data_IF_979254192499
#
_entry.id   IF_979254192499
#
_cell.length_a   1.000
_cell.length_b   1.000
_cell.length_c   1.000
_cell.angle_alpha   90.00
_cell.angle_beta   90.00
_cell.angle_gamma   90.00
#
_symmetry.space_group_name_H-M   'P 1'
#
loop_
_entity.id
_entity.type
_entity.pdbx_description
1 polymer ?
#
# COMPACT_ATOMS: atom_id res chain seq x y z
N UNK A 1 -3.78 8.15 17.80
CA UNK A 1 -3.68 9.22 16.71
C UNK A 1 -5.35 9.49 16.15
N UNK A 2 -5.46 10.82 16.61
CA UNK A 2 -6.69 11.11 16.43
C UNK A 2 -6.66 12.41 15.41
N UNK A 3 -8.35 12.40 14.30
CA UNK A 3 -8.74 13.86 14.07
C UNK A 3 -8.91 14.76 14.89
N UNK A 4 -9.02 15.88 14.57
CA UNK A 4 -10.05 16.77 15.04
C UNK A 4 -10.75 17.24 14.36
N UNK A 5 -10.63 17.77 13.09
CA UNK A 5 -11.49 18.37 11.93
C UNK A 5 -10.87 18.21 10.07
N UNK A 6 -11.75 18.12 8.87
CA UNK A 6 -11.23 17.90 7.93
C UNK A 6 -11.74 19.59 7.04
N UNK A 7 -11.10 20.01 6.28
CA UNK A 7 -11.86 20.64 5.19
C UNK A 7 -11.53 20.25 4.10
N UNK A 8 -12.69 20.14 3.36
CA UNK A 8 -12.27 19.92 1.76
C UNK A 8 -12.86 20.82 0.86
N UNK A 9 -12.75 20.72 -0.20
CA UNK A 9 -12.69 21.90 -1.26
C UNK A 9 -12.66 21.38 -2.48
N UNK A 10 -13.29 21.16 -3.34
CA UNK A 10 -13.57 21.02 -5.15
C UNK A 10 -12.94 19.89 -5.03
N UNK A 11 -13.22 18.41 -4.38
CA UNK A 11 -12.39 17.62 -4.37
C UNK A 11 -13.82 15.98 -4.26
N UNK A 12 -13.39 15.34 -5.56
CA UNK A 12 -14.42 14.50 -6.65
C UNK A 12 -15.68 15.46 -6.93
N UNK A 13 -16.67 14.64 -5.92
CA UNK A 13 -18.58 15.44 -5.83
C UNK A 13 -18.40 15.99 -4.90
N UNK A 14 -17.67 16.61 -3.75
CA UNK A 14 -17.56 17.62 -2.74
C UNK A 14 -16.96 19.00 -3.06
N UNK A 15 -18.19 19.42 -3.49
CA UNK A 15 -17.83 21.08 -3.41
C UNK A 15 -17.06 21.62 -2.50
N UNK A 16 -17.59 21.83 -1.16
CA UNK A 16 -16.85 22.15 -0.13
C UNK A 16 -17.78 21.74 1.39
N UNK A 17 -16.65 21.26 2.22
CA UNK A 17 -17.57 20.50 3.17
C UNK A 17 -16.37 20.55 4.77
N UNK A 18 -17.26 21.02 5.70
CA UNK A 18 -16.30 21.21 6.97
C UNK A 18 -16.60 19.96 8.10
N UNK A 19 -16.02 19.19 8.44
CA UNK A 19 -16.22 18.61 9.56
C UNK A 19 -15.37 18.23 10.73
N UNK A 20 -15.86 18.16 11.79
CA UNK A 20 -15.56 18.28 12.95
C UNK A 20 -15.43 16.80 13.60
N UNK A 21 -15.03 16.07 14.23
CA UNK A 21 -14.31 14.56 14.59
C UNK A 21 -14.60 14.07 15.92
N UNK A 22 -15.41 13.39 16.31
CA UNK A 22 -14.55 12.54 17.68
C UNK A 22 -14.10 11.58 17.42
N UNK A 23 -13.63 10.56 18.50
CA UNK A 23 -12.40 9.24 18.97
C UNK A 23 -13.34 8.20 17.94
N UNK A 24 -15.03 8.31 17.95
CA UNK A 24 -15.83 7.16 16.82
C UNK A 24 -16.18 8.12 16.08
N UNK A 25 -16.42 8.00 14.75
CA UNK A 25 -17.72 8.86 13.87
C UNK A 25 -17.97 7.83 12.96
N UNK A 26 -19.12 7.65 12.52
CA UNK A 26 -20.13 6.92 12.00
C UNK A 26 -20.59 7.49 10.84
N UNK A 27 -20.27 7.93 9.50
CA UNK A 27 -20.87 8.82 8.27
C UNK A 27 -21.80 7.80 7.31
N UNK A 28 -22.98 8.28 7.63
CA UNK A 28 -24.58 7.53 6.83
C UNK A 28 -24.73 8.86 6.44
N UNK A 29 -25.62 7.95 4.99
CA UNK A 29 -26.34 8.75 3.96
C UNK A 29 -26.80 7.94 2.96
N UNK A 30 -27.60 8.86 1.63
CA UNK A 30 -27.74 7.65 0.81
C UNK A 30 -26.12 7.86 -0.12
N UNK A 31 -26.40 6.60 -1.38
CA UNK A 31 -25.39 6.29 -1.88
C UNK A 31 -25.22 7.64 -2.80
N UNK A 32 -23.93 7.42 -3.32
CA UNK A 32 -23.46 8.68 -4.24
C UNK A 32 -23.28 10.07 -3.39
N UNK A 33 -23.26 10.21 -2.57
CA UNK A 33 -23.49 11.20 -1.76
C UNK A 33 -22.05 11.85 -1.01
N UNK A 34 -21.02 11.00 -1.02
CA UNK A 34 -19.65 11.33 -1.08
C UNK A 34 -18.64 10.61 -0.26
N UNK A 35 -19.37 9.55 0.89
CA UNK A 35 -19.19 9.18 1.70
C UNK A 35 -17.76 8.57 1.67
N UNK A 36 -17.58 7.37 0.64
CA UNK A 36 -16.20 6.70 0.47
C UNK A 36 -15.15 7.99 -0.08
N UNK A 37 -15.66 9.38 -0.22
CA UNK A 37 -15.04 9.95 -1.07
C UNK A 37 -14.21 11.26 -0.25
N UNK A 38 -14.91 11.22 1.44
CA UNK A 38 -14.34 12.02 1.98
C UNK A 38 -12.98 10.80 3.12
N UNK A 39 -13.71 9.29 3.04
CA UNK A 39 -12.57 8.56 3.54
C UNK A 39 -11.39 8.53 2.87
N UNK A 40 -11.68 8.58 1.12
CA UNK A 40 -10.63 9.30 0.65
C UNK A 40 -9.20 10.00 0.54
N UNK A 41 -10.26 11.19 0.82
CA UNK A 41 -9.65 12.77 1.19
C UNK A 41 -9.03 12.41 2.28
N UNK A 42 -9.20 11.51 3.21
CA UNK A 42 -8.35 11.51 4.69
C UNK A 42 -6.91 10.62 4.49
N UNK A 43 -7.64 9.53 3.80
CA UNK A 43 -6.45 8.59 3.97
C UNK A 43 -5.31 9.15 3.19
N UNK A 44 -5.29 10.30 1.98
CA UNK A 44 -4.30 10.81 0.84
C UNK A 44 -3.30 11.52 1.99
N UNK A 45 -3.72 11.62 3.38
CA UNK A 45 -2.64 12.35 3.99
C UNK A 45 -1.70 11.44 4.80
N UNK A 46 -2.05 9.62 4.43
CA UNK A 46 -0.79 8.92 4.41
C UNK A 46 -0.45 9.39 3.66
N UNK A 47 0.66 10.81 3.00
CA UNK A 47 1.19 10.50 1.70
C UNK A 47 0.76 9.13 0.92
N UNK A 48 -0.07 8.20 0.54
CA UNK A 48 -0.65 7.45 0.08
C UNK A 48 -0.95 7.87 -1.17
N UNK A 49 -1.19 6.87 -2.65
CA UNK A 49 -2.22 7.08 -3.07
C UNK A 49 -3.08 6.89 -3.33
N UNK A 50 -4.58 7.62 -4.09
CA UNK A 50 -6.05 6.45 -3.57
C UNK A 50 -5.46 5.47 -3.61
N UNK A 51 -6.69 4.90 -2.75
CA UNK A 51 -6.82 3.06 -2.63
C UNK A 51 -7.54 2.96 -3.88
N UNK A 52 -8.60 3.59 -4.90
CA UNK A 52 -8.91 3.21 -5.76
C UNK A 52 -8.57 2.75 -7.00
N UNK A 53 -7.20 3.35 -7.17
CA UNK A 53 -6.53 3.11 -7.81
C UNK A 53 -6.58 4.38 -9.13
N UNK A 54 -6.81 5.70 -8.78
CA UNK A 54 -7.35 6.80 -9.50
C UNK A 54 -5.98 7.70 -9.80
N UNK A 55 -5.57 8.02 -11.02
CA UNK A 55 -4.80 9.67 -11.06
C UNK A 55 -5.54 10.75 -9.87
N UNK A 56 -4.08 11.25 -9.94
CA UNK A 56 -4.33 12.68 -8.96
C UNK A 56 -5.36 13.89 -9.49
N UNK A 57 -5.28 13.88 -10.81
CA UNK A 57 -6.41 15.04 -11.91
C UNK A 57 -7.41 14.37 -11.59
N UNK A 58 -7.92 13.24 -11.05
CA UNK A 58 -9.46 12.70 -11.22
C UNK A 58 -10.15 12.65 -9.95
N UNK A 59 -8.56 13.00 -9.06
CA UNK A 59 -9.76 13.77 -7.54
C UNK A 59 -10.18 14.58 -7.34
N UNK A 60 -10.20 16.00 -8.85
CA UNK A 60 -10.16 17.20 -8.80
C UNK A 60 -12.04 17.23 -9.26
N UNK A 61 -12.36 18.13 -8.49
CA UNK A 61 -13.78 17.85 -8.97
C UNK A 61 -13.78 18.62 -10.43
N UNK A 62 -14.86 17.83 -11.29
CA UNK A 62 -15.26 18.19 -12.78
C UNK A 62 -15.10 19.41 -12.61
N UNK A 63 -14.34 20.62 -14.00
CA UNK A 63 -14.47 21.57 -14.46
C UNK A 63 -13.78 22.50 -13.61
N UNK A 64 -12.67 21.71 -12.57
CA UNK A 64 -12.15 22.90 -11.23
C UNK A 64 -10.94 22.31 -11.60
N UNK A 65 -10.55 23.62 -11.32
CA UNK A 65 -8.20 23.61 -11.87
C UNK A 65 -7.40 22.48 -10.42
N UNK A 66 -7.81 22.54 -9.93
CA UNK A 66 -7.76 21.92 -8.10
C UNK A 66 -8.60 21.60 -7.08
N UNK A 67 -8.20 20.74 -6.06
CA UNK A 67 -8.87 20.39 -5.40
C UNK A 67 -7.97 20.45 -3.85
N UNK A 68 -8.56 21.11 -2.94
CA UNK A 68 -7.75 21.52 -2.11
C UNK A 68 -8.22 21.12 -0.55
N UNK A 69 -7.16 20.51 0.24
CA UNK A 69 -7.25 19.20 1.47
C UNK A 69 -6.81 20.22 2.93
N UNK A 70 -7.36 20.32 4.05
CA UNK A 70 -7.05 20.53 5.18
C UNK A 70 -7.35 19.65 6.43
N UNK A 71 -6.11 18.87 7.37
CA UNK A 71 -6.73 18.65 8.24
C UNK A 71 -6.10 18.78 9.50
N UNK A 72 -6.51 18.58 10.59
CA UNK A 72 -6.00 19.53 11.76
C UNK A 72 -6.37 17.82 12.79
N UNK A 73 -5.05 17.51 13.29
CA UNK A 73 -4.96 16.42 13.66
C UNK A 73 -4.09 15.88 15.15
N UNK A 74 -3.82 15.19 16.23
CA UNK A 74 -3.26 14.90 17.15
C UNK A 74 -2.35 13.40 16.45
N UNK A 75 -1.00 13.66 16.80
CA UNK A 75 -0.09 12.66 17.18
C UNK A 75 0.72 12.50 17.93
N UNK A 76 1.00 11.23 18.43
CA UNK A 76 1.69 11.26 20.35
C UNK A 76 1.69 12.49 20.82
N UNK A 77 0.38 12.76 21.24
CA UNK A 77 0.29 14.20 21.85
C UNK A 77 0.33 15.51 21.29
N UNK A 78 0.88 15.51 19.77
CA UNK A 78 0.74 16.89 19.75
C UNK A 78 0.19 16.81 18.66
N UNK A 79 -0.84 18.64 18.33
CA UNK A 79 -1.39 19.02 17.72
C UNK A 79 -0.88 19.83 16.39
N UNK A 80 -1.51 19.15 15.22
CA UNK A 80 -0.64 19.34 14.11
C UNK A 80 -1.76 19.79 13.13
N UNK A 81 -1.73 20.45 11.77
CA UNK A 81 -2.46 20.44 10.85
C UNK A 81 -1.63 20.31 9.75
N UNK A 82 -2.23 19.64 8.69
CA UNK A 82 -1.52 19.59 7.17
C UNK A 82 -2.43 19.84 6.02
N UNK A 83 -2.08 20.50 4.77
CA UNK A 83 -3.21 21.12 3.89
C UNK A 83 -2.34 20.30 2.72
N UNK A 84 -2.96 19.97 2.00
CA UNK A 84 -2.72 19.28 0.60
C UNK A 84 -3.57 20.02 -0.76
N UNK A 85 -3.08 20.34 -1.30
CA UNK A 85 -3.06 20.62 -2.79
C UNK A 85 -2.88 19.92 -3.93
N UNK A 86 -4.19 19.76 -4.39
CA UNK A 86 -4.14 18.85 -5.95
C UNK A 86 -4.29 19.33 -6.95
N UNK A 87 -2.80 20.16 -7.46
CA UNK A 87 -3.38 20.38 -8.99
C UNK A 87 -2.82 19.96 -9.97
N UNK A 88 -2.69 19.13 -10.84
CA UNK A 88 -1.85 18.02 -11.60
C UNK A 88 -0.60 17.21 -10.70
N UNK A 89 -0.31 17.85 -9.88
CA UNK A 89 0.59 17.06 -8.30
C UNK A 89 0.48 17.48 -7.50
N UNK A 90 0.91 16.61 -6.16
CA UNK A 90 0.39 16.99 -4.86
C UNK A 90 1.55 17.66 -4.28
N UNK A 91 0.62 19.08 -3.72
CA UNK A 91 1.75 19.53 -2.96
C UNK A 91 1.32 19.60 -1.65
N UNK A 92 2.45 19.72 -0.51
CA UNK A 92 1.90 19.41 0.95
C UNK A 92 2.69 20.56 1.50
N UNK A 93 1.94 20.94 2.88
CA UNK A 93 2.42 21.68 4.17
C UNK A 93 2.11 20.71 4.81
N UNK A 94 2.79 21.54 6.09
CA UNK A 94 2.41 20.59 7.53
C UNK A 94 2.88 21.58 8.83
N UNK A 95 1.69 22.25 9.55
CA UNK A 95 2.41 23.13 10.58
C UNK A 95 2.53 24.60 9.28
N UNK A 96 1.89 24.63 8.41
CA UNK A 96 2.23 25.93 7.62
C UNK A 96 3.71 25.61 6.96
N UNK A 97 4.32 24.90 6.73
CA UNK A 97 5.96 24.99 6.34
C UNK A 97 5.63 23.77 5.06
N UNK A 98 6.09 24.39 4.01
CA UNK A 98 6.22 23.42 2.59
C UNK A 98 7.16 22.23 3.02
N UNK A 99 6.16 20.74 2.35
CA UNK A 99 6.72 19.84 1.92
C UNK A 99 7.48 19.63 0.76
N UNK A 100 8.74 19.19 0.80
CA UNK A 100 9.71 18.54 -0.57
C UNK A 100 8.82 17.55 -1.51
N UNK A 101 7.56 16.65 -0.85
CA UNK A 101 6.75 15.88 -1.53
C UNK A 101 5.47 15.75 -0.75
N UNK A 102 4.32 15.77 -0.90
CA UNK A 102 2.82 15.31 -0.59
C UNK A 102 3.39 14.07 0.14
N UNK A 103 4.05 13.00 -0.16
CA UNK A 103 4.46 12.07 0.59
C UNK A 103 5.01 11.64 1.94
N UNK A 104 5.69 13.07 1.84
CA UNK A 104 6.31 13.21 3.81
C UNK A 104 4.95 13.52 4.38
N UNK A 105 4.11 13.46 4.57
CA UNK A 105 2.77 13.64 5.22
C UNK A 105 2.39 12.29 6.02
N UNK A 106 3.08 10.96 5.15
CA UNK A 106 2.63 9.95 5.89
C UNK A 106 3.69 9.91 6.90
N UNK A 107 4.83 10.70 7.66
CA UNK A 107 5.92 10.26 8.28
C UNK A 107 5.12 10.56 9.45
N UNK A 108 4.10 11.95 9.12
CA UNK A 108 3.26 12.56 10.31
C UNK A 108 1.52 11.46 10.74
N UNK A 109 1.19 10.86 9.99
CA UNK A 109 -0.12 10.50 9.82
C UNK A 109 -0.64 9.14 9.27
N UNK A 110 -0.98 8.39 9.86
CA UNK A 110 -0.99 7.21 9.52
C UNK A 110 -2.47 6.34 9.59
N UNK A 111 -2.75 5.90 8.67
CA UNK A 111 -4.12 5.06 8.78
C UNK A 111 -4.13 3.95 7.73
N UNK A 112 -5.08 3.09 8.44
CA UNK A 112 -5.57 1.64 7.43
C UNK A 112 -6.51 1.78 7.11
N UNK A 113 -6.90 1.69 5.75
CA UNK A 113 -7.99 1.86 5.02
C UNK A 113 -8.83 0.15 5.36
N UNK A 114 -10.01 -0.01 5.32
CA UNK A 114 -10.89 -1.00 5.50
C UNK A 114 -11.83 -0.66 4.06
N UNK A 115 -11.79 -1.82 2.75
CA UNK A 115 -12.46 -1.37 1.52
C UNK A 115 -12.98 -2.69 0.91
N UNK A 116 -13.88 -2.68 0.74
CA UNK A 116 -14.21 -3.82 -0.67
C UNK A 116 -13.52 -4.09 -2.05
N UNK A 117 -12.48 -2.93 -2.45
CA UNK A 117 -11.54 -3.26 -3.32
C UNK A 117 -10.34 -4.02 -2.37
N UNK A 118 -9.99 -4.44 -1.40
CA UNK A 118 -9.30 -4.71 -0.80
C UNK A 118 -9.57 -6.75 -1.26
N UNK A 119 -10.99 -6.71 -1.29
CA UNK A 119 -10.66 -8.30 -1.60
C UNK A 119 -10.28 -8.96 -2.79
N UNK A 120 -10.14 -7.74 -3.68
CA UNK A 120 -9.05 -8.65 -4.95
C UNK A 120 -7.95 -9.08 -4.37
N UNK A 121 -7.31 -8.61 -3.11
CA UNK A 121 -6.01 -8.70 -3.15
C UNK A 121 -5.79 -10.48 -2.68
N UNK A 122 -7.04 -11.38 -2.16
CA UNK A 122 -6.70 -12.28 -2.10
C UNK A 122 -6.99 -13.62 -3.57
N UNK A 123 -8.33 -12.78 -4.05
CA UNK A 123 -8.84 -13.10 -5.52
C UNK A 123 -8.23 -13.07 -6.81
N UNK A 124 -7.42 -11.68 -6.43
CA UNK A 124 -7.12 -10.99 -7.92
C UNK A 124 -5.08 -11.48 -8.38
N UNK A 125 -4.45 -10.81 -8.94
CA UNK A 125 -3.14 -11.02 -9.62
C UNK A 125 -2.49 -10.39 -8.30
N UNK A 126 -0.91 -10.76 -8.04
CA UNK A 126 -0.10 -9.77 -7.37
C UNK A 126 -0.42 -8.57 -7.40
N UNK A 127 -0.99 -8.13 -8.14
CA UNK A 127 -0.56 -6.25 -8.32
C UNK A 127 -1.17 -5.82 -6.81
N UNK A 128 -2.54 -6.53 -6.15
CA UNK A 128 -2.59 -5.54 -5.21
C UNK A 128 -2.62 -6.06 -4.04
N UNK A 129 -1.45 -7.76 -3.60
CA UNK A 129 -0.68 -7.85 -2.46
C UNK A 129 0.64 -6.82 -2.69
N UNK A 130 1.09 -6.51 -4.02
CA UNK A 130 2.61 -5.54 -3.71
C UNK A 130 1.88 -4.38 -3.19
N UNK A 131 0.99 -3.88 -3.88
CA UNK A 131 0.00 -2.52 -3.41
C UNK A 131 0.35 -2.41 -1.83
N UNK A 132 -0.70 -3.65 -1.28
CA UNK A 132 -0.76 -3.63 0.25
C UNK A 132 0.64 -3.65 0.60
N UNK A 133 1.65 -4.67 0.41
CA UNK A 133 3.00 -4.50 1.19
C UNK A 133 3.77 -3.57 0.93
N UNK A 134 3.36 -2.59 -0.06
CA UNK A 134 4.38 -1.39 -0.35
C UNK A 134 3.70 0.13 0.31
N UNK A 135 2.43 -0.48 0.39
CA UNK A 135 2.14 0.88 1.32
C UNK A 135 2.09 1.34 3.21
N UNK A 136 1.97 -0.18 2.81
CA UNK A 136 1.99 -0.34 4.45
C UNK A 136 3.75 0.17 4.68
N UNK A 137 4.67 -0.73 3.92
CA UNK A 137 6.19 -0.25 4.34
C UNK A 137 6.52 1.45 3.90
N UNK A 138 5.80 1.70 3.46
CA UNK A 138 6.03 3.39 2.93
C UNK A 138 5.28 4.54 3.96
N UNK A 139 4.34 3.42 4.75
CA UNK A 139 3.84 4.00 6.11
C UNK A 139 5.05 4.05 7.32
N UNK A 140 5.57 3.11 7.21
CA UNK A 140 6.40 2.59 7.98
C UNK A 140 8.06 3.32 7.88
N UNK A 141 8.49 3.45 7.23
CA UNK A 141 9.74 3.56 6.77
C UNK A 141 9.87 4.65 6.08
N UNK A 142 10.17 5.56 5.63
CA UNK A 142 10.15 6.77 5.17
C UNK A 142 11.26 6.61 4.10
N UNK A 143 11.75 5.93 4.12
CA UNK A 143 13.57 5.55 3.56
C UNK A 143 12.96 4.34 2.03
N UNK A 144 11.99 3.47 2.71
CA UNK A 144 11.52 2.62 1.28
C UNK A 144 10.56 3.44 0.59
N UNK A 145 9.70 3.89 0.67
CA UNK A 145 9.14 4.98 -0.47
C UNK A 145 10.31 5.63 -1.49
N UNK A 146 12.03 6.26 -0.96
CA UNK A 146 12.69 6.70 -1.90
C UNK A 146 13.26 5.72 -3.03
N UNK A 147 13.48 4.75 -1.73
CA UNK A 147 13.79 2.89 -2.51
C UNK A 147 12.54 2.59 -4.04
N UNK A 148 11.49 2.30 -3.75
CA UNK A 148 10.81 2.10 -4.82
C UNK A 148 10.67 3.36 -5.72
N UNK A 149 10.87 3.97 -5.49
CA UNK A 149 10.82 5.42 -6.51
C UNK A 149 11.98 5.27 -7.51
N UNK A 150 13.12 5.09 -6.80
CA UNK A 150 14.50 4.87 -7.32
C UNK A 150 14.17 3.72 -8.36
N UNK A 151 13.88 2.58 -7.54
CA UNK A 151 13.38 1.24 -8.31
C UNK A 151 12.45 1.10 -9.63
N UNK A 152 11.16 1.65 -9.56
CA UNK A 152 10.61 2.36 -10.57
C UNK A 152 10.96 3.02 -11.66
N UNK A 153 11.92 4.04 -11.16
CA UNK A 153 12.78 4.71 -12.24
C UNK A 153 13.48 4.23 -13.24
N UNK A 154 14.29 2.82 -12.63
CA UNK A 154 15.42 2.62 -13.22
C UNK A 154 14.78 1.35 -14.11
N UNK A 155 13.54 0.45 -13.60
CA UNK A 155 12.76 -0.35 -14.41
C UNK A 155 12.47 0.44 -15.60
N UNK A 156 11.95 1.96 -15.27
CA UNK A 156 11.12 2.34 -16.43
C UNK A 156 12.26 2.75 -17.95
N UNK A 157 13.60 2.61 -17.18
CA UNK A 157 14.40 3.42 -18.03
C UNK A 157 14.81 1.90 -19.03
N UNK A 158 15.16 1.27 -18.48
CA UNK A 158 15.54 -0.57 -18.81
C UNK A 158 14.46 -1.47 -19.51
N UNK A 159 13.35 -1.16 -19.45
CA UNK A 159 12.65 -1.33 -20.15
C UNK A 159 12.00 -0.40 -21.64
N UNK A 160 12.62 1.06 -21.25
CA UNK A 160 12.66 2.01 -22.46
C UNK A 160 13.78 0.93 -23.46
N UNK A 161 14.93 0.87 -22.95
CA UNK A 161 16.42 0.41 -23.86
C UNK A 161 15.77 -0.51 -24.40
N UNK A 162 14.82 -1.50 -23.68
CA UNK A 162 14.90 -3.15 -24.64
C UNK A 162 13.97 -3.02 -25.10
N UNK A 163 13.40 -1.57 -25.30
CA UNK A 163 12.18 -1.23 -26.87
C UNK A 163 13.37 -0.67 -28.24
N UNK A 164 14.00 -0.01 -27.16
CA UNK A 164 14.98 0.43 -28.66
C UNK A 164 16.09 -0.53 -29.39
N UNK A 165 16.13 -1.12 -28.56
CA UNK A 165 17.19 -2.54 -29.07
C UNK A 165 17.04 -3.30 -30.35
N UNK A 166 15.53 -2.86 -30.93
CA UNK A 166 14.85 -3.46 -32.17
C UNK A 166 15.62 -3.39 -32.48
N UNK A 167 15.81 -1.62 -32.99
CA UNK A 167 16.55 -0.71 -34.11
C UNK A 167 17.94 -1.10 -33.92
N UNK A 168 18.43 -1.20 -32.66
CA UNK A 168 19.85 -0.60 -32.75
C UNK A 168 20.62 -1.88 -31.29
N UNK A 169 21.21 -2.97 -31.81
CA UNK A 169 21.95 -4.35 -31.45
C UNK A 169 23.04 -3.52 -29.84
N UNK A 170 23.66 -2.79 -30.75
CA UNK A 170 24.68 -2.00 -29.96
C UNK A 170 24.50 -1.43 -28.53
N UNK A 171 23.16 -1.27 -28.06
CA UNK A 171 22.79 -0.81 -26.90
C UNK A 171 22.96 -1.89 -25.96
N UNK A 172 23.14 -3.34 -26.01
CA UNK A 172 23.33 -4.14 -25.30
C UNK A 172 24.40 -4.02 -23.85
N UNK A 173 25.26 -3.61 -24.24
CA UNK A 173 26.33 -3.44 -23.14
C UNK A 173 26.25 -2.55 -22.14
N UNK A 174 24.69 -1.30 -22.43
CA UNK A 174 23.95 -0.40 -22.17
C UNK A 174 23.63 -1.07 -20.55
N UNK A 175 22.86 -2.46 -21.20
CA UNK A 175 22.21 -3.02 -19.54
C UNK A 175 22.72 -3.53 -18.57
N UNK A 176 23.98 -3.89 -18.92
CA UNK A 176 24.74 -3.81 -17.20
C UNK A 176 24.37 -2.86 -16.59
N UNK A 177 24.43 -1.45 -16.55
CA UNK A 177 24.38 -0.40 -16.09
C UNK A 177 22.94 -0.29 -15.36
N UNK A 178 22.03 -0.62 -16.09
CA UNK A 178 21.07 -1.20 -15.29
C UNK A 178 20.65 -2.15 -14.78
N UNK A 179 20.84 -3.61 -15.05
CA UNK A 179 20.75 -4.36 -14.16
C UNK A 179 21.39 -3.66 -12.45
N UNK A 180 22.69 -3.69 -12.85
CA UNK A 180 23.26 -3.13 -11.22
C UNK A 180 22.74 -2.53 -10.57
N UNK A 181 21.85 -1.65 -10.98
CA UNK A 181 21.22 -0.30 -10.53
C UNK A 181 19.73 -0.88 -9.95
N UNK A 182 19.54 -1.65 -10.95
CA UNK A 182 18.30 -2.09 -10.91
C UNK A 182 18.36 -3.49 -9.42
N UNK A 183 19.12 -4.22 -9.62
CA UNK A 183 19.23 -5.23 -8.60
C UNK A 183 19.49 -4.67 -7.05
N UNK A 184 20.54 -3.43 -6.85
CA UNK A 184 21.02 -2.80 -5.61
C UNK A 184 19.56 -1.94 -5.28
N UNK A 185 18.76 -1.55 -5.53
CA UNK A 185 17.28 -0.81 -5.43
C UNK A 185 16.63 -2.27 -4.89
N UNK A 186 16.19 -3.20 -5.92
CA UNK A 186 15.29 -4.36 -5.98
C UNK A 186 15.70 -5.39 -5.02
N UNK A 187 16.96 -5.37 -4.40
CA UNK A 187 17.03 -5.99 -3.38
C UNK A 187 16.76 -5.52 -1.98
N UNK A 188 17.50 -4.33 -1.89
CA UNK A 188 16.61 -3.37 -1.23
C UNK A 188 14.74 -3.76 -0.50
N UNK A 189 14.25 -3.35 -1.37
CA UNK A 189 13.13 -3.78 -1.74
C UNK A 189 12.43 -5.37 -1.42
N UNK A 190 13.49 -6.43 -1.73
CA UNK A 190 12.81 -7.43 -1.33
C UNK A 190 12.75 -8.16 -0.09
N UNK A 191 14.34 -7.65 0.33
CA UNK A 191 14.57 -7.39 1.65
C UNK A 191 13.63 -7.23 2.98
N UNK A 192 13.18 -5.69 2.37
CA UNK A 192 12.23 -5.08 3.34
C UNK A 192 10.91 -6.08 3.55
N UNK A 193 10.18 -6.17 2.26
CA UNK A 193 9.44 -7.68 1.99
C UNK A 193 9.12 -8.18 2.87
N UNK A 194 10.32 -8.96 2.68
CA UNK A 194 10.47 -10.40 3.17
C UNK A 194 10.28 -10.14 5.31
N UNK A 195 11.00 -9.30 5.40
CA UNK A 195 11.00 -8.82 7.34
C UNK A 195 9.64 -7.96 7.08
N UNK A 196 8.69 -7.31 6.18
CA UNK A 196 7.45 -7.02 6.78
C UNK A 196 6.26 -7.99 6.91
N UNK A 197 6.68 -9.19 6.22
CA UNK A 197 5.84 -10.78 6.04
C UNK A 197 6.29 -11.24 7.30
N UNK A 198 7.56 -11.46 7.74
CA UNK A 198 7.70 -11.93 8.74
C UNK A 198 7.42 -11.37 10.19
N UNK A 199 7.08 -10.04 9.93
CA UNK A 199 6.68 -8.99 10.97
C UNK A 199 5.39 -9.22 10.94
N UNK A 200 4.39 -9.19 10.24
CA UNK A 200 3.01 -9.62 9.82
C UNK A 200 2.74 -11.02 10.14
N UNK A 201 3.17 -11.89 10.06
CA UNK A 201 2.71 -12.92 10.02
C UNK A 201 2.17 -13.42 11.65
N UNK A 202 2.91 -13.07 12.59
CA UNK A 202 2.34 -13.22 14.32
C UNK A 202 1.09 -13.33 14.49
N UNK A 203 1.07 -11.21 14.36
CA UNK A 203 -0.35 -10.68 14.32
C UNK A 203 -1.49 -11.11 13.43
N UNK A 204 -1.13 -11.42 11.72
CA UNK A 204 -2.22 -11.77 11.11
C UNK A 204 -2.64 -13.41 11.38
N UNK A 205 -1.36 -13.95 12.10
CA UNK A 205 -2.05 -15.49 12.56
C UNK A 205 -2.91 -15.43 14.16
N UNK A 206 -2.54 -14.68 14.72
CA UNK A 206 -3.61 -14.46 15.78
C UNK A 206 -5.08 -14.33 15.74
N UNK A 207 -5.17 -13.10 15.21
CA UNK A 207 -6.25 -12.23 14.56
C UNK A 207 -6.95 -13.75 13.33
N UNK A 208 -6.63 -14.31 12.75
CA UNK A 208 -7.12 -15.14 11.72
C UNK A 208 -7.66 -16.28 12.51
N UNK A 209 -6.90 -16.62 13.38
CA UNK A 209 -7.25 -17.94 14.47
C UNK A 209 -8.68 -17.18 15.43
N UNK A 210 -8.68 -15.91 15.92
CA UNK A 210 -9.92 -15.83 16.38
C UNK A 210 -10.85 -15.79 15.55
N UNK A 211 -10.96 -15.11 14.24
CA UNK A 211 -12.15 -14.82 12.91
C UNK A 211 -12.51 -16.21 12.68
N UNK A 212 -11.35 -17.39 12.82
CA UNK A 212 -11.60 -18.86 12.02
C UNK A 212 -12.61 -19.68 13.62
N UNK A 213 -11.96 -19.02 14.45
CA UNK A 213 -12.54 -20.03 16.02
C UNK A 213 -12.06 -21.35 16.38
N UNK A 214 -10.39 -20.87 15.87
CA UNK A 214 -9.45 -21.89 16.15
C UNK A 214 -9.44 -23.20 14.80
N UNK A 215 -10.33 -22.97 14.05
CA UNK A 215 -10.52 -24.16 12.68
C UNK A 215 -9.66 -23.93 11.57
N UNK A 216 -9.23 -22.75 11.47
CA UNK A 216 -8.08 -22.26 9.81
C UNK A 216 -6.78 -22.06 10.75
N UNK A 217 -5.81 -22.15 9.82
CA UNK A 217 -4.53 -21.50 9.72
C UNK A 217 -4.18 -20.81 8.61
N UNK A 218 -3.26 -19.64 9.32
CA UNK A 218 -3.17 -18.73 7.58
C UNK A 218 -1.42 -18.54 8.20
N UNK A 219 -1.36 -18.45 6.63
CA UNK A 219 0.63 -18.57 6.26
C UNK A 219 0.60 -17.61 5.00
N UNK A 220 1.94 -16.89 5.31
CA UNK A 220 1.99 -15.84 4.27
C UNK A 220 3.75 -15.92 4.07
N UNK A 221 3.99 -16.42 2.41
CA UNK A 221 5.79 -16.22 2.05
C UNK A 221 5.63 -15.49 0.62
N UNK A 222 6.71 -14.56 1.24
CA UNK A 222 7.24 -14.16 -0.50
C UNK A 222 7.51 -14.69 -1.25
N UNK A 223 7.14 -14.82 -2.72
CA UNK A 223 7.08 -15.50 -3.62
C UNK A 223 7.88 -14.57 -4.70
N UNK A 224 9.69 -14.32 -5.03
CA UNK A 224 10.34 -13.88 -5.36
C UNK A 224 11.52 -15.35 -6.31
N UNK A 225 12.05 -14.72 -7.31
CA UNK A 225 12.27 -15.51 -8.59
C UNK A 225 13.62 -16.68 -7.78
N UNK A 226 14.05 -16.38 -6.38
CA UNK A 226 14.66 -17.36 -5.83
C UNK A 226 14.82 -17.61 -4.40
N UNK A 227 14.77 -18.41 -3.42
CA UNK A 227 15.03 -18.27 -2.29
C UNK A 227 15.70 -16.66 -1.48
N UNK A 228 15.13 -16.38 -0.91
CA UNK A 228 15.55 -14.78 -0.20
C UNK A 228 15.22 -14.79 1.62
N UNK A 229 14.33 -16.23 2.06
CA UNK A 229 14.68 -15.89 3.59
C UNK A 229 15.51 -16.32 4.33
N UNK A 230 15.90 -14.96 4.78
CA UNK A 230 17.10 -15.36 5.98
C UNK A 230 18.55 -14.96 5.63
N UNK A 231 18.57 -14.03 4.18
CA UNK A 231 19.33 -13.79 3.48
C UNK A 231 19.36 -12.40 3.67
N UNK A 232 20.88 -11.78 3.72
CA UNK A 232 20.98 -10.05 3.72
C UNK A 232 20.84 -9.44 2.12
N UNK A 233 20.83 -8.46 2.29
CA UNK A 233 20.40 -7.15 1.29
C UNK A 233 21.63 -7.82 0.05
N UNK A 234 23.54 -8.11 0.37
CA UNK A 234 23.88 -7.93 -0.62
C UNK A 234 24.37 -9.91 -1.38
N UNK A 235 23.55 -10.47 -0.43
CA UNK A 235 22.84 -12.22 -0.78
C UNK A 235 22.07 -11.86 -2.00
N UNK A 236 21.20 -11.11 -1.89
CA UNK A 236 19.63 -11.16 -2.78
C UNK A 236 20.22 -9.83 -3.77
N UNK A 237 21.38 -9.04 -3.74
CA UNK A 237 21.17 -8.30 -4.65
C UNK A 237 22.48 -8.99 -5.28
N UNK A 238 23.65 -10.22 -5.07
CA UNK A 238 23.67 -11.10 -5.85
C UNK A 238 23.20 -12.23 -6.50
N UNK A 239 22.10 -12.47 -6.33
CA UNK A 239 20.56 -13.37 -6.80
C UNK A 239 20.07 -12.76 -7.87
N UNK A 240 19.57 -11.40 -7.30
CA UNK A 240 18.81 -10.88 -8.53
C UNK A 240 20.06 -10.29 -9.55
N UNK A 241 20.79 -10.24 -9.70
CA UNK A 241 22.04 -9.81 -10.58
C UNK A 241 22.42 -10.99 -10.90
N UNK A 242 22.36 -11.94 -10.73
CA UNK A 242 22.41 -13.63 -11.72
C UNK A 242 21.27 -13.18 -12.61
N UNK A 243 19.53 -13.64 -11.83
CA UNK A 243 18.88 -14.01 -12.49
C UNK A 243 18.68 -12.64 -13.90
N UNK A 244 19.16 -11.18 -13.34
CA UNK A 244 18.68 -10.16 -14.57
C UNK A 244 19.52 -10.82 -15.60
N UNK A 245 20.65 -10.95 -15.57
CA UNK A 245 21.84 -11.32 -16.40
C UNK A 245 21.50 -12.74 -17.17
N UNK A 246 20.87 -13.74 -16.87
CA UNK A 246 20.14 -15.11 -16.81
C UNK A 246 19.27 -14.63 -17.96
N UNK A 247 18.27 -14.06 -17.72
CA UNK A 247 17.20 -13.29 -18.63
C UNK A 247 17.30 -12.26 -19.31
N UNK A 248 18.45 -11.82 -19.64
CA UNK A 248 18.32 -11.16 -20.82
C UNK A 248 17.85 -11.09 -22.69
N UNK A 249 18.35 -12.37 -22.45
CA UNK A 249 17.79 -13.10 -23.85
C UNK A 249 16.18 -12.80 -24.02
N UNK A 250 15.49 -13.27 -22.57
CA UNK A 250 14.11 -13.18 -22.58
C UNK A 250 13.41 -11.59 -22.57
N UNK A 251 13.99 -11.01 -22.02
CA UNK A 251 13.74 -9.31 -21.40
C UNK A 251 13.80 -8.80 -23.06
N UNK A 252 14.67 -9.00 -23.81
CA UNK A 252 14.79 -8.62 -25.18
C UNK A 252 14.30 -8.82 -26.28
N UNK A 253 13.56 -10.41 -26.16
CA UNK A 253 12.61 -10.93 -27.21
C UNK A 253 11.30 -10.18 -26.95
N UNK A 254 11.03 -10.11 -25.54
CA UNK A 254 9.77 -9.45 -24.71
C UNK A 254 9.81 -8.05 -24.69
N UNK A 255 10.80 -7.24 -24.35
CA UNK A 255 10.86 -6.00 -24.37
C UNK A 255 10.35 -5.54 -23.25
N UNK A 256 10.22 -6.30 -22.27
CA UNK A 256 10.08 -5.55 -20.88
C UNK A 256 11.12 -6.22 -20.00
N UNK A 257 11.43 -6.37 -18.58
CA UNK A 257 11.92 -7.05 -17.63
C UNK A 257 11.28 -7.76 -16.90
N UNK A 258 11.87 -8.87 -16.98
CA UNK A 258 10.90 -10.53 -17.06
C UNK A 258 10.97 -10.56 -14.96
N UNK A 259 11.75 -10.10 -14.28
CA UNK A 259 12.50 -10.77 -13.47
C UNK A 259 12.77 -9.47 -12.52
N UNK A 260 12.23 -9.24 -10.85
CA UNK A 260 12.46 -8.58 -9.87
C UNK A 260 11.26 -8.33 -8.99
N UNK A 261 11.49 -7.52 -8.58
CA UNK A 261 10.49 -7.15 -7.04
C UNK A 261 9.03 -6.73 -7.73
N UNK A 262 8.86 -6.33 -9.22
CA UNK A 262 7.51 -5.50 -9.75
C UNK A 262 7.00 -7.21 -10.38
N UNK A 263 7.39 -8.08 -9.95
CA UNK A 263 7.21 -9.49 -10.39
C UNK A 263 6.72 -10.07 -9.09
N UNK A 264 7.04 -10.39 -8.25
CA UNK A 264 7.15 -10.55 -7.10
C UNK A 264 5.90 -11.25 -6.15
N UNK A 265 5.34 -11.83 -5.53
CA UNK A 265 4.02 -12.72 -4.95
C UNK A 265 4.12 -12.17 -3.65
N UNK A 266 2.91 -12.20 -2.79
CA UNK A 266 3.11 -12.97 -1.38
C UNK A 266 1.72 -13.61 -1.55
N UNK A 267 2.27 -14.99 -1.12
CA UNK A 267 1.66 -16.04 -1.53
C UNK A 267 0.54 -16.27 0.19
N UNK A 268 -1.01 -16.36 0.43
CA UNK A 268 -1.63 -16.43 1.19
C UNK A 268 -2.14 -17.65 1.32
N UNK A 269 -1.45 -18.88 2.26
CA UNK A 269 -1.86 -19.85 2.10
C UNK A 269 -3.14 -20.41 3.39
N UNK A 270 -4.33 -21.02 3.53
CA UNK A 270 -4.90 -21.47 4.49
C UNK A 270 -4.77 -22.82 4.42
N UNK A 271 -4.41 -23.55 5.89
CA UNK A 271 -4.29 -25.03 5.84
C UNK A 271 -3.26 -25.71 5.02
N UNK A 272 -2.22 -24.37 4.46
CA UNK A 272 -1.16 -24.84 3.99
C UNK A 272 -1.60 -24.87 1.98
N UNK A 273 -3.11 -24.48 1.84
CA UNK A 273 -3.42 -24.70 0.41
C UNK A 273 -3.59 -23.07 0.12
N UNK A 274 -3.17 -22.84 -0.97
CA UNK A 274 -3.51 -21.04 -1.82
C UNK A 274 -4.56 -20.81 -1.57
N UNK A 275 -5.24 -19.64 -0.44
CA UNK A 275 -5.80 -19.16 -0.66
C UNK A 275 -7.06 -18.35 -2.07
N UNK A 276 -6.37 -18.25 -2.87
CA UNK A 276 -6.26 -17.68 -4.21
C UNK A 276 -7.52 -18.81 -4.94
N UNK A 277 -6.89 -20.07 -4.76
CA UNK A 277 -7.17 -20.73 -5.48
C UNK A 277 -8.47 -21.70 -5.40
N UNK A 278 -8.41 -21.83 -3.44
CA UNK A 278 -9.26 -22.76 -3.19
C UNK A 278 -10.12 -22.25 -1.68
N UNK A 279 -9.93 -20.87 -1.47
CA UNK A 279 -10.84 -20.30 -0.13
C UNK A 279 -11.93 -20.09 -0.87
N UNK A 280 -13.21 -20.25 -0.05
CA UNK A 280 -13.97 -19.39 -0.03
C UNK A 280 -14.48 -18.44 0.36
N UNK A 281 -15.50 -17.59 -0.67
CA UNK A 281 -15.76 -16.27 -0.74
C UNK A 281 -15.43 -15.92 0.70
N UNK A 282 -16.40 -17.11 2.01
CA UNK A 282 -15.88 -16.58 3.25
C UNK A 282 -14.53 -16.32 4.19
N UNK A 283 -13.75 -17.41 3.51
CA UNK A 283 -12.35 -17.46 4.05
C UNK A 283 -11.90 -16.20 3.43
N UNK A 284 -11.83 -15.99 2.23
CA UNK A 284 -11.16 -14.89 1.47
C UNK A 284 -11.68 -13.63 1.96
N UNK A 285 -12.41 -13.16 2.22
CA UNK A 285 -12.90 -12.07 3.67
C UNK A 285 -12.35 -12.16 5.15
N UNK A 286 -12.28 -12.98 5.55
CA UNK A 286 -11.99 -12.89 6.91
C UNK A 286 -10.12 -13.19 6.84
N UNK A 287 -9.59 -13.43 5.50
CA UNK A 287 -8.16 -13.69 5.28
C UNK A 287 -8.06 -11.84 5.14
N UNK A 288 -8.83 -10.92 4.30
CA UNK A 288 -8.39 -9.68 4.00
C UNK A 288 -8.85 -9.08 5.34
N UNK A 289 -9.65 -9.18 6.48
CA UNK A 289 -9.86 -8.58 7.14
C UNK A 289 -8.75 -8.84 8.35
N UNK A 290 -7.99 -9.91 8.14
CA UNK A 290 -6.97 -10.25 8.93
C UNK A 290 -5.70 -9.61 9.05
N UNK A 291 -5.34 -9.66 8.00
CA UNK A 291 -4.17 -8.87 7.19
C UNK A 291 -4.34 -7.80 7.39
N UNK A 292 -5.47 -7.05 7.63
CA UNK A 292 -6.00 -5.60 7.67
C UNK A 292 -5.85 -4.99 8.62
N UNK A 293 -6.50 -6.31 9.88
CA UNK A 293 -6.16 -5.47 11.08
C UNK A 293 -4.67 -6.01 11.79
N UNK A 294 -3.62 -6.68 11.35
CA UNK A 294 -2.33 -7.42 11.47
C UNK A 294 -1.88 -5.77 11.01
N UNK A 295 -2.22 -5.26 10.03
CA UNK A 295 -1.29 -4.09 9.36
C UNK A 295 -1.62 -3.16 10.23
N UNK A 296 -3.00 -2.31 10.56
CA UNK A 296 -2.84 -1.85 11.93
C UNK A 296 -2.37 -1.83 13.15
N UNK A 297 -2.10 -3.27 13.89
CA UNK A 297 -1.44 -3.76 14.98
C UNK A 297 -0.08 -3.83 14.96
N UNK A 298 0.94 -3.82 13.04
CA UNK A 298 2.26 -3.48 13.31
C UNK A 298 2.20 -2.37 13.00
N UNK A 299 1.50 -1.58 12.53
CA UNK A 299 1.51 -0.35 12.28
C UNK A 299 1.88 0.32 14.18
N UNK A 300 1.09 -0.03 14.92
CA UNK A 300 0.78 0.60 16.35
C UNK A 300 1.86 0.07 16.84
N UNK A 301 2.53 -0.96 17.07
CA UNK A 301 4.00 -1.24 17.38
C UNK A 301 5.29 -0.64 17.03
N UNK A 302 4.98 -0.72 15.36
CA UNK A 302 6.62 -0.27 15.01
C UNK A 302 6.48 1.40 15.30
N UNK A 303 5.38 1.86 15.72
CA UNK A 303 5.10 3.66 15.48
C UNK A 303 5.12 4.36 16.88
N UNK A 304 4.26 3.43 17.81
CA UNK A 304 4.52 3.84 19.26
C UNK A 304 2.93 4.70 19.43
N UNK A 305 1.86 4.69 18.05
CA UNK A 305 0.77 5.71 17.88
C UNK A 305 -0.06 4.67 17.36
N UNK A 306 -1.23 4.95 17.58
CA UNK A 306 -2.21 4.12 16.76
C UNK A 306 -2.46 4.65 15.64
N UNK A 307 -2.87 3.53 14.61
CA UNK A 307 -3.15 4.29 13.36
C UNK A 307 -4.45 4.51 13.02
N UNK A 308 -4.99 5.66 12.03
CA UNK A 308 -6.29 5.47 11.82
C UNK A 308 -7.26 4.48 11.23
N UNK A 309 -8.48 3.77 11.71
CA UNK A 309 -8.71 3.05 11.36
C UNK A 309 -10.05 3.66 10.20
N UNK A 310 -10.22 3.69 9.07
CA UNK A 310 -11.12 4.03 8.14
C UNK A 310 -11.57 2.75 7.48
N UNK A 311 -13.15 3.19 7.71
CA UNK A 311 -13.95 1.83 7.38
C UNK A 311 -15.25 2.02 6.40
N UNK A 312 -15.10 1.76 4.50
CA UNK A 312 -15.31 1.75 3.86
C UNK A 312 -16.40 0.92 3.25
N UNK A 313 -17.45 0.96 3.40
CA UNK A 313 -19.00 -0.50 3.45
C UNK A 313 -17.97 -1.69 4.26
N UNK A 314 -17.48 -1.47 4.78
CA UNK A 314 -17.21 -3.13 4.94
C UNK A 314 -18.25 -4.04 6.21
N UNK A 315 -18.46 -3.21 7.14
CA UNK A 315 -19.42 -3.98 7.74
C UNK A 315 -20.74 -4.82 7.17
N UNK A 316 -21.10 -3.99 5.82
CA UNK A 316 -22.66 -4.69 5.17
C UNK A 316 -21.60 -6.16 4.60
N UNK A 317 -20.59 -5.85 4.28
CA UNK A 317 -20.04 -7.57 3.94
C UNK A 317 -19.51 -8.48 5.44
N UNK A 318 -19.98 -8.17 6.03
CA UNK A 318 -19.06 -9.31 7.34
C UNK A 318 -20.42 -9.73 8.28
N UNK A 319 -20.48 -10.74 8.52
CA UNK A 319 -21.62 -11.79 9.65
C UNK A 319 -21.29 -10.99 10.66
N UNK A 320 -22.31 -10.86 11.73
CA UNK A 320 -22.45 -10.31 12.93
C UNK A 320 -20.94 -10.94 13.97
N UNK A 321 -20.41 -12.02 13.74
CA UNK A 321 -19.55 -12.58 14.50
C UNK A 321 -17.93 -11.51 13.73
N UNK A 322 -18.21 -11.09 13.25
CA UNK A 322 -16.96 -10.64 12.11
C UNK A 322 -17.32 -9.22 12.78
N UNK A 323 -18.37 -8.96 12.68
CA UNK A 323 -18.42 -7.12 13.13
C UNK A 323 -18.09 -6.78 14.11
N UNK A 324 -18.86 -8.11 15.59
CA UNK A 324 -18.34 -7.59 16.94
C UNK A 324 -16.89 -8.18 17.41
N UNK A 325 -16.06 -8.90 16.29
CA UNK A 325 -14.84 -8.69 16.57
C UNK A 325 -13.91 -7.36 15.95
N UNK A 326 -14.46 -6.78 15.13
CA UNK A 326 -14.21 -5.66 14.41
C UNK A 326 -14.40 -4.53 15.62
N UNK A 327 -15.23 -4.35 16.06
CA UNK A 327 -15.96 -3.54 17.40
C UNK A 327 -15.21 -3.99 18.70
N UNK A 328 -14.87 -4.74 19.01
CA UNK A 328 -13.80 -4.94 20.05
C UNK A 328 -12.85 -4.69 20.11
N UNK A 329 -11.93 -4.70 18.90
CA UNK A 329 -10.78 -4.49 18.59
C UNK A 329 -10.54 -2.59 18.34
N UNK A 330 -11.35 -2.19 18.12
CA UNK A 330 -11.64 -0.13 18.14
C UNK A 330 -12.17 0.24 19.24
N UNK A 331 -12.67 -0.24 20.28
CA UNK A 331 -13.46 -0.11 21.63
C UNK A 331 -12.56 -0.51 22.51
#
# INVERSE_FOLDING_TARGET
MKIDSIEIENFRNIEKLKLDFDDVNIIWGENAQGKTNLIEAIYLFTGSKSFRGVRDKELVEFKKESAKLKIDFENKSRKQNAELIIKGRRTAKLNGIEKKSATALGDELKAVIFSPVHLSMVKDGPIERRKFIDNSLCQLKSNYRSVLKEYNRCLAQRNMLLKDMKNNANLEDMLYIWDKNLAKSGAKIIYQREKYIEALLPFATEIFDGLSKGREKIDLKLQCGFECKDKSVAEIENELTKLLISGRNSDILNRITTSGPHRDDMEILINEKSARLYASQGQQRSCVLALKLAEASLLKEMTDDEPLALLDDVMSELDESRQDYICLLYT
#
